data_IF_878311158021
#
_entry.id   IF_878311158021
#
_cell.length_a   1.000
_cell.length_b   1.000
_cell.length_c   1.000
_cell.angle_alpha   90.00
_cell.angle_beta   90.00
_cell.angle_gamma   90.00
#
_symmetry.space_group_name_H-M   'P 1'
#
loop_
_entity.id
_entity.type
_entity.pdbx_description
1 polymer ?
#
# COMPACT_ATOMS: atom_id res chain seq x y z
N UNK A 1 22.47 5.30 -5.45
CA UNK A 1 21.64 6.23 -5.15
C UNK A 1 21.78 6.29 -3.87
N UNK A 2 21.97 7.60 -3.04
CA UNK A 2 22.29 7.67 -1.83
C UNK A 2 21.04 8.52 -0.99
N UNK A 3 19.96 8.48 -1.50
CA UNK A 3 18.55 8.90 -0.63
C UNK A 3 17.32 7.90 -1.24
N UNK A 4 16.08 8.04 -0.23
CA UNK A 4 14.92 7.73 -0.81
C UNK A 4 13.80 8.86 -1.30
N UNK A 5 14.34 9.92 -1.42
CA UNK A 5 13.34 11.43 -1.67
C UNK A 5 12.66 10.79 -3.09
N UNK A 6 11.71 11.48 -3.14
CA UNK A 6 10.71 11.08 -3.71
C UNK A 6 10.93 11.97 -5.51
N UNK A 7 11.67 13.31 -5.18
CA UNK A 7 11.76 14.03 -6.30
C UNK A 7 13.23 13.27 -6.90
N UNK A 8 14.42 12.37 -5.87
CA UNK A 8 15.97 11.85 -6.52
C UNK A 8 15.17 10.57 -6.93
N UNK A 9 14.01 9.99 -6.93
CA UNK A 9 13.75 8.51 -7.54
C UNK A 9 13.12 9.25 -8.92
N UNK A 10 12.25 10.00 -8.74
CA UNK A 10 11.44 10.36 -10.17
C UNK A 10 12.69 11.43 -11.28
N UNK A 11 13.43 11.95 -10.49
CA UNK A 11 14.27 12.39 -11.28
C UNK A 11 15.66 11.74 -12.14
N UNK A 12 15.44 10.42 -11.24
CA UNK A 12 16.45 9.22 -11.98
C UNK A 12 16.57 8.18 -13.25
N UNK A 13 17.32 8.21 -13.76
CA UNK A 13 17.58 8.08 -15.25
C UNK A 13 16.77 6.54 -15.47
N UNK A 14 15.80 6.36 -16.07
CA UNK A 14 15.01 5.34 -15.50
C UNK A 14 15.80 4.24 -15.87
N UNK A 15 16.77 3.81 -17.17
CA UNK A 15 17.63 2.94 -17.40
C UNK A 15 18.48 2.32 -15.75
N UNK A 16 18.95 3.75 -15.88
CA UNK A 16 19.83 3.18 -14.26
C UNK A 16 19.06 2.72 -13.23
N UNK A 17 17.81 3.31 -13.02
CA UNK A 17 17.28 3.24 -11.82
C UNK A 17 16.41 1.53 -12.48
N UNK A 18 16.33 1.01 -13.26
CA UNK A 18 15.86 -0.32 -13.61
C UNK A 18 16.97 -0.91 -13.14
N UNK A 19 18.42 -0.46 -13.48
CA UNK A 19 19.54 -1.73 -13.03
C UNK A 19 19.36 -1.58 -11.63
N UNK A 20 19.59 -0.23 -11.51
CA UNK A 20 19.91 -0.14 -9.48
C UNK A 20 18.70 -1.13 -8.89
N UNK A 21 17.49 -1.35 -9.27
CA UNK A 21 16.38 -2.31 -8.52
C UNK A 21 17.18 -3.67 -8.38
N UNK A 22 17.64 -4.02 -9.85
CA UNK A 22 18.17 -5.11 -10.34
C UNK A 22 19.36 -5.97 -9.92
N UNK A 23 19.80 -4.93 -9.01
CA UNK A 23 21.26 -5.33 -8.40
C UNK A 23 21.24 -6.70 -7.32
N UNK A 24 21.91 -7.71 -7.08
CA UNK A 24 21.86 -7.96 -6.35
C UNK A 24 22.02 -7.91 -4.96
N UNK A 25 21.59 -8.89 -3.97
CA UNK A 25 19.87 -9.31 -3.77
C UNK A 25 19.06 -7.75 -4.85
N UNK A 26 17.67 -8.50 -5.60
CA UNK A 26 17.23 -7.50 -6.32
C UNK A 26 16.41 -7.17 -5.27
N UNK A 27 15.56 -5.87 -5.22
CA UNK A 27 14.02 -5.44 -4.56
C UNK A 27 12.88 -6.32 -4.48
N UNK A 28 12.82 -6.99 -5.54
CA UNK A 28 11.86 -7.67 -6.25
C UNK A 28 12.24 -8.76 -7.29
N UNK A 29 11.11 -9.69 -6.91
CA UNK A 29 11.44 -10.96 -8.42
C UNK A 29 11.44 -10.35 -10.06
N UNK A 30 10.96 -8.99 -9.77
CA UNK A 30 10.20 -8.66 -11.26
C UNK A 30 10.80 -6.80 -11.35
N UNK A 31 12.18 -6.90 -10.88
CA UNK A 31 13.42 -5.97 -10.76
C UNK A 31 12.48 -4.25 -11.87
N UNK A 32 12.66 -4.66 -13.21
CA UNK A 32 12.39 -3.75 -13.99
C UNK A 32 10.77 -3.45 -13.93
N UNK A 33 10.09 -4.01 -14.31
CA UNK A 33 8.31 -3.75 -13.67
C UNK A 33 8.24 -3.15 -12.60
N UNK A 34 8.91 -3.51 -11.52
CA UNK A 34 8.65 -3.05 -10.03
C UNK A 34 9.55 -1.34 -9.75
N UNK A 35 10.52 -1.31 -10.86
CA UNK A 35 11.37 0.10 -11.04
C UNK A 35 10.69 1.07 -11.31
N UNK A 36 9.76 0.70 -12.46
CA UNK A 36 8.99 1.86 -13.39
C UNK A 36 8.06 2.12 -12.19
N UNK A 37 7.07 1.25 -11.40
CA UNK A 37 5.87 1.61 -10.75
C UNK A 37 6.70 2.14 -9.49
N UNK A 38 7.85 2.45 -8.90
CA UNK A 38 8.43 3.30 -7.96
C UNK A 38 8.54 4.51 -8.70
N UNK A 39 9.34 4.67 -9.60
CA UNK A 39 9.59 6.21 -10.19
C UNK A 39 8.23 6.73 -10.57
N UNK A 40 6.68 5.74 -10.85
CA UNK A 40 5.94 6.73 -11.44
C UNK A 40 4.86 6.83 -10.07
N UNK A 41 5.04 6.25 -9.11
CA UNK A 41 4.71 6.60 -7.37
C UNK A 41 5.35 7.68 -7.14
N UNK A 42 6.68 7.82 -7.45
CA UNK A 42 7.53 8.95 -7.24
C UNK A 42 7.44 10.31 -7.51
N UNK A 43 6.65 10.07 -8.81
CA UNK A 43 6.66 11.53 -9.69
C UNK A 43 5.06 11.93 -9.36
N UNK A 44 4.37 11.06 -9.17
CA UNK A 44 2.93 11.39 -8.45
C UNK A 44 3.07 12.04 -7.01
N UNK A 45 4.15 11.52 -6.02
CA UNK A 45 4.04 11.84 -5.03
C UNK A 45 4.56 13.74 -5.35
N UNK A 46 5.54 13.92 -6.24
CA UNK A 46 6.43 15.52 -6.60
C UNK A 46 5.09 15.96 -7.23
N UNK A 47 4.35 15.49 -8.61
CA UNK A 47 3.72 17.12 -8.99
C UNK A 47 2.57 16.64 -8.07
N UNK A 48 2.06 15.98 -7.42
CA UNK A 48 0.45 16.33 -6.32
C UNK A 48 0.62 16.75 -5.80
N UNK A 49 1.98 16.29 -4.48
CA UNK A 49 2.23 16.56 -2.74
C UNK A 49 3.51 16.92 -2.91
N UNK A 50 4.30 17.93 -3.81
CA UNK A 50 5.32 18.42 -3.56
C UNK A 50 6.37 17.54 -3.40
N UNK A 51 6.69 16.32 -3.23
CA UNK A 51 7.70 15.26 -2.94
C UNK A 51 7.31 14.93 -1.45
N UNK A 52 5.90 15.04 -0.68
CA UNK A 52 5.92 14.68 0.73
C UNK A 52 4.61 13.92 0.10
N UNK A 53 5.61 12.75 0.67
CA UNK A 53 3.96 11.40 0.83
C UNK A 53 3.29 11.36 1.96
N UNK A 54 3.52 12.27 2.74
CA UNK A 54 2.22 12.35 3.81
C UNK A 54 1.57 13.18 3.52
N UNK A 55 1.44 14.52 2.64
CA UNK A 55 0.51 15.33 2.16
C UNK A 55 -0.55 14.53 1.33
N UNK A 56 -0.16 12.95 1.03
CA UNK A 56 -1.68 12.55 0.40
C UNK A 56 -2.47 12.21 1.35
N UNK A 57 -2.03 12.10 2.51
CA UNK A 57 -3.46 12.08 4.00
C UNK A 57 -3.31 13.22 4.57
N UNK A 58 -2.39 14.02 4.83
CA UNK A 58 -2.95 15.35 5.42
C UNK A 58 -2.85 16.74 5.11
N UNK A 59 -3.04 16.72 3.00
CA UNK A 59 -3.05 18.05 2.48
C UNK A 59 -4.44 17.99 2.08
N UNK A 60 -5.08 19.39 2.62
CA UNK A 60 -6.24 19.45 2.24
C UNK A 60 -7.33 18.70 3.34
N UNK A 61 -7.13 17.98 4.60
CA UNK A 61 -8.02 17.55 5.15
C UNK A 61 -8.41 16.34 5.09
N UNK A 62 -8.37 15.21 3.80
CA UNK A 62 -9.63 14.33 3.39
C UNK A 62 -10.18 13.88 4.78
N UNK A 63 -11.26 13.87 3.84
CA UNK A 63 -11.99 12.50 4.51
C UNK A 63 -11.70 11.42 3.85
N UNK A 64 -12.27 9.99 4.94
CA UNK A 64 -11.93 9.04 4.41
C UNK A 64 -11.91 7.89 3.25
N UNK A 65 -12.96 8.56 2.30
CA UNK A 65 -13.44 8.27 1.07
C UNK A 65 -12.11 9.21 -0.16
N UNK A 66 -12.10 10.30 0.69
CA UNK A 66 -10.67 10.86 -0.21
C UNK A 66 -9.25 10.52 -0.24
N UNK A 67 -9.13 10.33 1.01
CA UNK A 67 -8.35 9.28 0.59
C UNK A 67 -7.42 8.14 0.43
N UNK A 68 -9.10 7.27 0.39
CA UNK A 68 -8.77 5.91 -0.62
C UNK A 68 -9.33 6.25 -1.78
N UNK A 69 -10.05 7.16 -2.13
CA UNK A 69 -9.90 7.57 -3.80
C UNK A 69 -8.20 8.02 -4.20
N UNK A 70 -7.65 8.82 -3.79
CA UNK A 70 -5.66 9.37 -3.49
C UNK A 70 -5.22 7.53 -3.74
N UNK A 71 -5.73 6.87 -2.75
CA UNK A 71 -4.51 5.65 -3.00
C UNK A 71 -4.60 4.96 -3.51
N UNK A 72 -6.03 4.62 -4.22
CA UNK A 72 -6.65 4.02 -5.23
C UNK A 72 -5.78 4.95 -6.71
N UNK A 73 -5.54 5.69 -6.62
CA UNK A 73 -5.00 6.51 -7.92
C UNK A 73 -3.37 6.36 -7.95
N UNK A 74 -2.95 5.65 -6.86
CA UNK A 74 -1.24 4.90 -6.74
C UNK A 74 -1.24 3.54 -7.62
N UNK A 75 -0.58 3.67 -8.32
CA UNK A 75 0.02 2.54 -9.17
C UNK A 75 0.86 1.08 -8.45
N UNK A 76 -0.55 0.26 -8.66
CA UNK A 76 -0.41 -0.84 -8.06
C UNK A 76 -1.09 -0.93 -7.23
N UNK A 77 -1.86 0.25 -6.81
CA UNK A 77 -3.10 0.19 -5.66
C UNK A 77 -4.01 -0.34 -6.01
N UNK A 78 -4.92 -1.33 -6.38
CA UNK A 78 -6.43 -1.89 -6.42
C UNK A 78 -7.18 -1.77 -5.25
N UNK A 79 -8.37 -1.54 -5.40
CA UNK A 79 -9.36 -1.77 -4.27
C UNK A 79 -9.31 -2.01 -3.00
N UNK A 80 -8.98 -3.31 -3.04
CA UNK A 80 -8.28 -4.08 -1.95
C UNK A 80 -7.15 -3.15 -1.07
N UNK A 81 -6.18 -3.55 -2.27
CA UNK A 81 -5.33 -2.80 -1.12
C UNK A 81 -4.71 -1.73 -0.73
N UNK A 82 -5.80 -0.59 -1.37
CA UNK A 82 -6.13 0.65 -0.86
C UNK A 82 -6.75 0.85 0.25
N UNK A 83 -8.10 -0.24 0.14
CA UNK A 83 -8.66 -0.51 1.85
C UNK A 83 -7.72 -0.71 2.83
N UNK A 84 -6.79 -2.11 2.61
CA UNK A 84 -6.06 -2.56 3.71
C UNK A 84 -4.99 -1.02 4.10
N UNK A 85 -4.48 -0.14 2.91
CA UNK A 85 -3.42 0.72 3.69
C UNK A 85 -3.71 1.42 4.10
N UNK A 86 -5.67 1.85 3.63
CA UNK A 86 -6.16 2.87 4.77
C UNK A 86 -6.46 2.17 5.82
N UNK A 87 -6.68 1.24 6.07
CA UNK A 87 -6.57 0.48 7.28
C UNK A 87 -5.66 0.95 8.05
N UNK A 88 -4.36 0.56 7.34
CA UNK A 88 -3.14 0.55 8.28
C UNK A 88 -2.39 1.77 9.01
N UNK A 89 -3.13 2.76 7.98
CA UNK A 89 -3.01 3.91 8.39
C UNK A 89 -4.09 4.54 9.69
N UNK A 90 -4.95 4.10 9.60
CA UNK A 90 -5.95 4.67 10.69
C UNK A 90 -5.59 3.56 11.77
N UNK A 91 -5.10 2.69 11.82
CA UNK A 91 -4.75 1.12 13.16
C UNK A 91 -3.82 1.63 13.69
N UNK A 92 -2.89 1.56 12.96
CA UNK A 92 -1.35 1.81 13.47
C UNK A 92 -0.69 3.33 13.11
N UNK A 93 -1.13 3.87 12.25
CA UNK A 93 -0.12 5.63 12.33
C UNK A 93 -1.18 6.50 12.90
N UNK A 94 -2.28 6.26 13.18
CA UNK A 94 -3.20 7.09 14.06
C UNK A 94 -4.09 7.97 12.93
N UNK A 95 -3.64 8.42 11.81
CA UNK A 95 -4.31 8.64 10.84
C UNK A 95 -5.85 8.49 10.40
N UNK A 96 -6.31 9.59 11.06
CA UNK A 96 -7.89 8.96 11.52
C UNK A 96 -8.87 9.75 10.70
N UNK A 97 -8.64 10.37 9.85
CA UNK A 97 -9.57 10.89 8.36
C UNK A 97 -11.39 10.84 8.92
N UNK A 98 -12.75 11.56 8.87
CA UNK A 98 -13.72 11.43 9.52
C UNK A 98 -14.06 10.07 8.40
N UNK A 99 -14.68 9.35 8.64
CA UNK A 99 -15.20 7.79 8.04
C UNK A 99 -13.97 7.20 7.26
N UNK A 100 -12.97 7.13 8.06
CA UNK A 100 -11.86 6.34 7.65
C UNK A 100 -12.20 4.61 7.46
N UNK A 101 -12.75 4.23 8.78
CA UNK A 101 -13.53 2.57 8.85
C UNK A 101 -14.29 2.45 7.54
N UNK A 102 -15.17 3.45 7.65
CA UNK A 102 -16.10 2.53 6.79
C UNK A 102 -15.34 2.84 5.13
N UNK A 103 -14.91 3.54 4.50
CA UNK A 103 -13.82 3.71 3.64
C UNK A 103 -13.07 2.38 3.50
N UNK A 104 -12.43 1.83 4.33
CA UNK A 104 -11.74 0.91 4.39
C UNK A 104 -12.25 -0.94 4.80
N UNK A 105 -13.56 -0.29 5.14
CA UNK A 105 -14.73 -1.67 4.66
C UNK A 105 -14.67 -2.68 6.07
N UNK A 106 -14.23 -3.97 5.26
CA UNK A 106 -14.01 -5.75 6.67
C UNK A 106 -12.59 -5.15 7.06
N UNK A 107 -11.56 -4.09 5.99
CA UNK A 107 -10.10 -3.87 7.02
C UNK A 107 -10.24 -3.21 7.86
N UNK A 108 -11.36 -2.09 8.39
CA UNK A 108 -11.74 -1.03 9.15
C UNK A 108 -12.01 -1.01 10.40
N UNK A 109 -12.20 -2.04 10.35
CA UNK A 109 -12.90 -2.61 11.79
C UNK A 109 -12.37 -3.56 12.87
N UNK A 110 -12.73 -2.53 13.94
CA UNK A 110 -11.68 -2.89 15.07
C UNK A 110 -11.87 -4.47 15.68
N UNK A 111 -10.68 -5.24 16.04
CA UNK A 111 -10.81 -6.63 16.71
C UNK A 111 -10.52 -7.69 15.60
N UNK A 112 -10.44 -7.00 14.40
CA UNK A 112 -9.82 -8.04 13.13
C UNK A 112 -8.53 -8.24 12.84
N UNK A 113 -8.40 -9.61 12.14
CA UNK A 113 -7.00 -10.29 12.26
C UNK A 113 -6.98 -10.54 10.57
N UNK A 114 -7.45 -9.38 9.48
CA UNK A 114 -7.77 -10.71 8.26
C UNK A 114 -6.60 -9.27 7.38
N UNK A 115 -5.44 -8.59 7.78
CA UNK A 115 -4.83 -7.97 7.27
C UNK A 115 -3.69 -7.81 7.75
N UNK A 116 -2.55 -6.81 6.92
CA UNK A 116 -1.37 -6.29 7.57
C UNK A 116 -1.85 -5.67 8.54
N UNK A 117 -3.20 -4.20 8.28
CA UNK A 117 -3.23 -3.33 8.97
C UNK A 117 -3.34 -4.14 10.47
N UNK A 118 -3.37 -5.41 10.60
CA UNK A 118 -3.82 -6.19 11.80
C UNK A 118 -2.41 -7.06 12.46
N UNK A 119 -1.29 -6.52 12.00
CA UNK A 119 0.04 -7.25 12.38
C UNK A 119 0.25 -6.12 13.18
N UNK A 120 0.44 -6.24 14.41
CA UNK A 120 1.24 -5.41 15.55
C UNK A 120 2.51 -5.81 16.43
N UNK A 121 2.25 -7.52 16.17
CA UNK A 121 2.80 -8.28 17.01
C UNK A 121 3.25 -10.16 16.53
N UNK A 122 3.75 -10.95 16.91
CA UNK A 122 3.81 -12.07 16.36
C UNK A 122 2.55 -12.95 16.52
N UNK A 123 1.40 -12.31 17.62
CA UNK A 123 0.19 -13.39 17.43
C UNK A 123 -0.21 -12.40 16.60
N UNK A 124 -0.84 -11.60 16.75
CA UNK A 124 -1.83 -10.99 15.32
C UNK A 124 -0.86 -11.71 13.78
N UNK A 125 0.04 -11.80 13.72
CA UNK A 125 0.84 -12.08 12.46
C UNK A 125 0.18 -13.11 12.14
N UNK A 126 0.51 -14.23 13.38
CA UNK A 126 -0.23 -15.63 13.36
C UNK A 126 -1.59 -15.67 13.30
N UNK A 127 -2.54 -14.95 13.97
CA UNK A 127 -3.86 -15.01 13.31
C UNK A 127 -3.92 -14.54 11.89
N UNK A 128 -3.95 -13.09 11.37
CA UNK A 128 -3.69 -12.54 10.08
C UNK A 128 -3.16 -13.93 8.75
N UNK A 129 -2.33 -14.93 9.27
CA UNK A 129 -1.90 -15.90 8.30
C UNK A 129 -2.91 -17.10 8.37
N UNK A 130 -3.11 -18.05 9.75
CA UNK A 130 -4.15 -18.45 9.58
C UNK A 130 -5.51 -18.52 9.31
N UNK A 131 -6.35 -17.15 9.29
CA UNK A 131 -7.38 -16.29 8.42
C UNK A 131 -7.15 -16.56 6.58
N UNK A 132 -5.75 -16.09 6.72
CA UNK A 132 -5.77 -16.02 4.73
C UNK A 132 -5.44 -17.88 4.22
N UNK A 133 -4.80 -18.52 5.23
CA UNK A 133 -5.19 -19.70 4.71
C UNK A 133 -6.99 -20.26 5.02
N UNK A 134 -7.74 -19.71 5.80
CA UNK A 134 -9.15 -20.54 5.77
C UNK A 134 -10.04 -19.91 4.55
N UNK A 135 -9.92 -18.62 4.36
CA UNK A 135 -10.05 -17.91 3.48
C UNK A 135 -9.67 -18.21 1.79
N UNK A 136 -8.48 -18.83 1.55
CA UNK A 136 -7.94 -19.42 0.87
C UNK A 136 -8.62 -20.58 0.39
N UNK A 137 -8.72 -21.62 1.53
CA UNK A 137 -9.31 -22.87 1.36
C UNK A 137 -10.88 -23.14 0.74
N UNK A 138 -11.33 -22.29 1.56
CA UNK A 138 -12.66 -21.93 1.98
C UNK A 138 -13.06 -21.51 -0.08
N UNK A 139 -12.46 -20.68 -1.17
CA UNK A 139 -12.49 -19.94 -2.01
C UNK A 139 -11.96 -20.97 -3.19
N UNK A 140 -11.37 -22.02 -2.39
CA UNK A 140 -10.77 -23.30 -3.45
C UNK A 140 -12.05 -24.70 -3.52
N UNK A 141 -12.64 -24.53 -2.26
CA UNK A 141 -14.14 -25.10 -2.43
C UNK A 141 -15.27 -25.10 -2.93
N UNK A 142 -15.04 -23.52 -3.21
CA UNK A 142 -16.49 -22.79 -4.05
C UNK A 142 -15.72 -22.55 -5.15
N UNK A 143 -14.87 -23.22 -6.01
CA UNK A 143 -14.06 -23.26 -7.12
C UNK A 143 -14.37 -21.70 -7.66
N UNK A 144 -13.88 -20.81 -6.91
CA UNK A 144 -13.41 -19.79 -7.09
C UNK A 144 -12.25 -19.21 -7.32
N UNK A 145 -10.94 -19.02 -8.54
CA UNK A 145 -9.87 -19.07 -9.07
C UNK A 145 -9.66 -17.54 -7.83
N UNK A 146 -8.28 -17.78 -7.58
CA UNK A 146 -7.94 -16.97 -6.36
C UNK A 146 -7.03 -15.83 -7.32
N UNK A 147 -7.70 -14.55 -6.98
CA UNK A 147 -7.50 -13.16 -7.70
C UNK A 147 -6.10 -13.18 -6.47
#
# INVERSE_FOLDING_TARGET
>A
MGSFDAGDIADYDPDKFVALCSERPAIHRFPGSMAKRIQALAQIIVDRYDGDAAALWTAGEPDGNELLRRLKGLPGFGEQKARIFLALLGKQYGVTPKGWQVAAGEFGQPGTYLSVADIVDAGSLGQVRSHKRQRKAAAKAEGKAPT
#
